data_IF_234565080358
#
_entry.id   IF_234565080358
#
_cell.length_a   1.000
_cell.length_b   1.000
_cell.length_c   1.000
_cell.angle_alpha   90.00
_cell.angle_beta   90.00
_cell.angle_gamma   90.00
#
_symmetry.space_group_name_H-M   'P 1'
#
loop_
_entity.id
_entity.type
_entity.pdbx_description
1 polymer ?
#
# COMPACT_ATOMS: atom_id res chain seq x y z
N UNK A 1 -17.88 -41.32 -14.18
CA UNK A 1 -18.98 -39.83 -13.85
C UNK A 1 -18.30 -38.78 -13.29
N UNK A 2 -17.47 -37.94 -13.84
CA UNK A 2 -16.56 -36.66 -13.02
C UNK A 2 -17.61 -35.77 -12.09
N UNK A 3 -17.17 -35.98 -10.99
CA UNK A 3 -17.65 -35.13 -9.85
C UNK A 3 -16.90 -33.71 -10.21
N UNK A 4 -17.37 -32.60 -10.86
CA UNK A 4 -16.72 -30.99 -11.34
C UNK A 4 -17.18 -30.36 -9.76
N UNK A 5 -16.37 -29.81 -8.88
CA UNK A 5 -15.77 -29.22 -8.25
C UNK A 5 -15.50 -27.77 -8.37
N UNK A 6 -16.70 -26.91 -8.55
CA UNK A 6 -16.96 -25.62 -8.76
C UNK A 6 -16.71 -25.17 -7.37
N UNK A 7 -15.79 -24.31 -7.45
CA UNK A 7 -15.52 -23.48 -6.07
C UNK A 7 -17.05 -21.82 -5.88
N UNK A 8 -17.92 -22.20 -5.06
CA UNK A 8 -18.85 -21.17 -5.11
C UNK A 8 -18.38 -19.47 -4.82
N UNK A 9 -18.32 -18.70 -6.02
CA UNK A 9 -17.78 -17.54 -6.04
C UNK A 9 -18.56 -16.26 -4.83
N UNK A 10 -18.01 -16.41 -3.48
CA UNK A 10 -18.35 -15.23 -2.02
C UNK A 10 -18.77 -13.93 -3.16
N UNK A 11 -19.97 -13.66 -3.72
CA UNK A 11 -20.12 -12.45 -3.91
C UNK A 11 -19.58 -11.60 -3.22
N UNK A 12 -18.69 -10.92 -3.12
CA UNK A 12 -18.46 -10.13 -2.21
C UNK A 12 -19.17 -8.49 -2.53
N UNK A 13 -20.82 -7.97 -2.28
CA UNK A 13 -21.31 -7.39 -2.68
C UNK A 13 -20.65 -5.64 -2.55
N UNK A 14 -20.23 -5.29 -4.04
CA UNK A 14 -20.17 -3.77 -3.77
C UNK A 14 -20.86 -2.56 -3.12
N UNK A 15 -21.67 -3.12 -2.46
CA UNK A 15 -23.07 -2.17 -1.92
C UNK A 15 -22.26 -1.85 -0.69
N UNK A 16 -21.16 -2.04 0.18
CA UNK A 16 -20.75 -1.83 1.05
C UNK A 16 -19.64 -0.87 1.52
N UNK A 17 -18.99 -0.52 0.19
CA UNK A 17 -17.92 0.27 0.14
C UNK A 17 -18.65 2.22 0.46
N UNK A 18 -20.28 2.21 -0.16
CA UNK A 18 -21.06 3.55 -1.00
C UNK A 18 -21.66 4.26 0.69
N UNK A 19 -21.86 3.59 1.59
CA UNK A 19 -22.56 4.15 2.74
C UNK A 19 -22.04 4.31 3.89
N UNK A 20 -21.16 5.55 4.22
CA UNK A 20 -20.63 5.97 5.43
C UNK A 20 -20.33 7.76 5.99
N UNK A 21 -21.30 7.93 5.19
CA UNK A 21 -21.56 10.01 5.49
C UNK A 21 -22.57 9.72 6.31
N UNK A 22 -22.25 9.68 7.92
CA UNK A 22 -23.35 9.78 9.17
C UNK A 22 -22.11 10.69 10.28
N UNK A 23 -22.51 12.15 9.92
CA UNK A 23 -22.57 13.19 11.20
C UNK A 23 -22.88 12.62 12.63
N UNK A 24 -21.64 11.55 12.98
CA UNK A 24 -21.86 11.21 14.83
C UNK A 24 -20.96 11.76 15.72
N UNK A 25 -21.64 13.04 16.69
CA UNK A 25 -21.24 13.63 17.38
C UNK A 25 -21.84 12.82 18.50
N UNK A 26 -21.18 12.18 19.55
CA UNK A 26 -21.15 11.92 20.50
C UNK A 26 -20.41 12.59 21.67
N UNK A 27 -20.85 13.93 22.11
CA UNK A 27 -20.73 14.62 22.86
C UNK A 27 -20.44 13.82 24.39
N UNK A 28 -19.36 13.90 24.89
CA UNK A 28 -19.50 13.73 26.23
C UNK A 28 -19.66 14.61 27.47
N UNK A 29 -20.98 14.71 27.78
CA UNK A 29 -21.11 15.19 29.27
C UNK A 29 -20.30 15.10 30.47
N UNK A 30 -19.31 16.28 30.46
CA UNK A 30 -18.83 16.01 31.89
C UNK A 30 -19.29 16.26 32.86
N UNK A 31 -20.15 15.72 33.36
CA UNK A 31 -20.36 16.02 35.29
C UNK A 31 -19.68 16.54 35.79
N UNK A 32 -19.55 17.77 36.46
CA UNK A 32 -18.43 18.38 37.55
C UNK A 32 -18.68 17.64 38.73
N UNK A 33 -18.08 17.14 39.48
CA UNK A 33 -18.00 16.42 40.98
C UNK A 33 -16.44 17.68 41.21
N UNK A 34 -17.23 18.98 42.28
CA UNK A 34 -16.41 19.49 43.09
C UNK A 34 -15.61 18.30 44.44
N UNK A 35 -14.13 18.52 44.36
CA UNK A 35 -13.55 17.58 45.15
C UNK A 35 -11.98 17.38 44.95
N UNK A 36 -11.47 18.63 46.46
CA UNK A 36 -10.41 19.22 46.40
C UNK A 36 -9.31 17.66 46.76
N UNK A 37 -8.35 17.96 46.04
CA UNK A 37 -6.73 16.99 46.25
C UNK A 37 -5.54 17.16 45.04
N UNK A 38 -4.56 17.86 45.13
CA UNK A 38 -3.32 18.00 44.17
C UNK A 38 -2.89 16.30 44.56
N UNK A 39 -2.70 15.93 42.92
CA UNK A 39 -1.21 15.62 42.74
C UNK A 39 -0.58 15.84 41.72
N UNK A 40 0.54 16.28 41.89
CA UNK A 40 2.02 16.40 41.59
C UNK A 40 2.00 16.23 40.06
N UNK A 41 1.94 16.90 38.76
CA UNK A 41 2.77 16.91 37.23
C UNK A 41 2.72 14.98 37.03
N UNK A 42 1.34 15.15 36.27
CA UNK A 42 1.39 14.24 35.07
C UNK A 42 1.25 14.80 34.07
N UNK A 43 2.59 15.09 33.28
CA UNK A 43 2.39 15.62 31.67
C UNK A 43 1.89 14.12 31.21
N UNK A 44 0.30 14.36 31.08
CA UNK A 44 0.11 13.35 29.28
C UNK A 44 0.85 13.61 28.65
N UNK A 45 1.59 12.18 29.00
CA UNK A 45 1.97 11.99 27.18
C UNK A 45 1.02 11.29 26.12
N UNK A 46 0.67 12.45 25.55
CA UNK A 46 -0.04 11.81 24.61
C UNK A 46 0.81 11.09 23.68
N UNK A 47 0.17 9.80 24.02
CA UNK A 47 0.50 8.05 23.18
C UNK A 47 0.41 8.88 21.75
N UNK A 48 1.80 9.64 20.86
CA UNK A 48 1.51 9.40 19.63
C UNK A 48 0.74 8.13 19.04
N UNK A 49 -0.26 8.72 18.65
CA UNK A 49 -1.45 7.20 18.20
C UNK A 49 -1.07 6.70 17.00
N UNK A 50 0.68 5.76 16.68
CA UNK A 50 1.47 5.39 15.65
C UNK A 50 0.50 3.94 15.93
N UNK A 51 -1.26 4.05 15.34
CA UNK A 51 -1.83 2.62 14.56
C UNK A 51 -2.21 2.96 13.62
N UNK A 52 -2.04 3.35 12.73
CA UNK A 52 -2.44 3.23 11.53
C UNK A 52 -1.99 2.72 10.26
N UNK A 53 -0.86 2.34 10.55
CA UNK A 53 0.22 1.07 9.85
C UNK A 53 -0.15 0.06 8.95
N UNK A 54 -1.37 -0.81 9.17
CA UNK A 54 -1.82 -1.66 8.62
C UNK A 54 -2.23 -1.57 7.35
N UNK A 55 -3.00 -0.56 6.67
CA UNK A 55 -3.47 -0.63 5.52
C UNK A 55 -3.17 0.46 4.59
N UNK A 56 -2.10 1.25 5.16
CA UNK A 56 -1.44 2.34 4.03
C UNK A 56 -0.42 1.79 3.75
N UNK A 57 0.10 0.76 4.23
CA UNK A 57 1.54 -0.06 3.64
C UNK A 57 1.69 -0.50 2.12
N UNK A 58 0.26 -1.25 2.08
CA UNK A 58 0.09 -1.80 0.50
C UNK A 58 0.10 -0.51 -0.33
N UNK A 59 -1.03 0.91 0.34
CA UNK A 59 -1.49 1.66 -0.95
C UNK A 59 0.30 2.48 -0.96
N UNK A 60 1.11 2.50 -0.38
CA UNK A 60 2.20 3.69 -0.42
C UNK A 60 3.29 2.62 -1.56
N UNK A 61 3.49 1.36 -1.46
CA UNK A 61 3.95 0.54 -2.26
C UNK A 61 3.12 0.53 -3.60
N UNK A 62 2.10 0.39 -3.81
CA UNK A 62 1.37 0.62 -5.11
C UNK A 62 1.74 1.64 -5.60
N UNK A 63 1.73 2.77 -4.50
CA UNK A 63 2.11 4.45 -4.93
C UNK A 63 3.69 4.67 -5.60
N UNK A 64 4.52 3.99 -4.96
CA UNK A 64 5.66 4.11 -5.26
C UNK A 64 5.78 3.55 -6.36
N UNK A 65 5.14 2.39 -7.03
CA UNK A 65 5.43 1.37 -8.06
C UNK A 65 5.14 2.61 -8.79
N UNK A 66 4.02 3.19 -8.76
CA UNK A 66 3.08 3.71 -10.06
C UNK A 66 4.28 5.50 -10.46
N UNK A 67 4.86 5.68 -9.41
CA UNK A 67 6.18 6.66 -9.94
C UNK A 67 7.51 6.12 -10.32
N UNK A 68 7.69 4.74 -10.10
CA UNK A 68 8.72 4.02 -10.98
C UNK A 68 8.63 3.24 -12.21
N UNK A 69 7.67 3.44 -12.47
CA UNK A 69 7.10 2.23 -13.74
C UNK A 69 6.80 3.45 -14.94
N UNK A 70 7.38 3.12 -16.19
CA UNK A 70 6.36 4.26 -17.15
C UNK A 70 5.10 3.96 -17.53
N UNK A 71 4.22 5.54 -17.81
CA UNK A 71 2.71 5.52 -18.59
C UNK A 71 1.80 4.29 -17.42
N UNK A 72 2.27 4.08 -15.86
CA UNK A 72 1.07 3.61 -15.08
C UNK A 72 0.63 4.33 -14.13
N UNK A 73 0.39 5.60 -14.28
CA UNK A 73 -0.76 6.42 -13.35
C UNK A 73 -2.14 6.11 -13.41
N UNK A 74 -2.71 6.04 -15.07
CA UNK A 74 -4.19 5.47 -14.73
C UNK A 74 -4.21 4.07 -15.11
N UNK A 75 -3.42 3.20 -14.90
CA UNK A 75 -3.64 1.58 -14.64
C UNK A 75 -4.26 1.33 -13.45
N UNK A 76 -5.17 0.32 -13.62
CA UNK A 76 -5.63 -0.53 -12.63
C UNK A 76 -4.33 -1.51 -12.09
N UNK A 77 -4.66 -2.07 -11.11
CA UNK A 77 -3.72 -3.21 -9.75
C UNK A 77 -3.23 -4.09 -11.37
N UNK A 78 -4.37 -5.10 -11.83
CA UNK A 78 -3.32 -6.02 -12.80
C UNK A 78 -3.13 -4.86 -14.01
N UNK A 79 -3.35 -3.96 -14.47
CA UNK A 79 -2.80 -3.66 -15.64
C UNK A 79 -0.53 -2.87 -14.93
N UNK A 80 -1.14 -2.72 -14.18
CA UNK A 80 0.21 -2.42 -13.37
C UNK A 80 1.43 -2.96 -13.18
N UNK A 81 0.76 -4.42 -12.45
CA UNK A 81 1.43 -5.26 -12.22
C UNK A 81 1.97 -6.04 -13.50
N UNK A 82 1.18 -6.09 -14.63
CA UNK A 82 1.62 -6.56 -15.93
C UNK A 82 2.83 -5.32 -16.25
N UNK A 83 2.40 -4.29 -16.56
CA UNK A 83 3.44 -3.12 -16.77
C UNK A 83 5.13 -3.22 -16.17
N UNK A 84 4.44 -3.50 -15.09
CA UNK A 84 5.91 -4.16 -14.03
C UNK A 84 6.63 -5.03 -14.49
N UNK A 85 5.91 -6.26 -14.67
CA UNK A 85 6.66 -7.01 -15.23
C UNK A 85 7.71 -7.15 -16.82
N UNK A 86 6.88 -6.16 -17.37
CA UNK A 86 7.51 -5.90 -19.16
C UNK A 86 8.31 -5.01 -18.99
N UNK A 87 8.34 -4.32 -17.96
CA UNK A 87 9.07 -2.80 -17.08
C UNK A 87 10.81 -3.74 -17.40
N UNK A 88 10.56 -5.01 -15.77
CA UNK A 88 11.72 -5.51 -15.23
C UNK A 88 12.67 -6.09 -16.71
N UNK A 89 11.56 -7.46 -17.49
CA UNK A 89 12.09 -7.95 -18.40
C UNK A 89 12.86 -6.64 -19.82
N UNK A 90 12.27 -5.81 -19.95
CA UNK A 90 13.22 -4.69 -20.73
C UNK A 90 14.53 -4.21 -20.20
N UNK A 91 14.14 -3.81 -18.81
CA UNK A 91 15.89 -3.63 -17.91
C UNK A 91 16.84 -4.35 -18.38
N UNK A 92 16.00 -5.80 -17.69
CA UNK A 92 17.43 -6.81 -17.21
C UNK A 92 17.72 -7.31 -19.34
N UNK A 93 17.44 -7.41 -20.03
CA UNK A 93 17.81 -7.83 -21.21
C UNK A 93 18.77 -6.20 -21.77
N UNK A 94 17.85 -5.10 -21.44
CA UNK A 94 18.99 -4.25 -21.57
C UNK A 94 20.40 -3.68 -20.88
N UNK A 95 20.28 -4.54 -19.57
CA UNK A 95 21.96 -4.34 -19.17
C UNK A 95 22.68 -5.58 -19.95
N UNK A 96 21.90 -6.46 -19.89
CA UNK A 96 22.63 -7.75 -20.54
C UNK A 96 23.43 -7.52 -21.80
N UNK A 97 22.61 -6.70 -22.79
CA UNK A 97 23.22 -6.45 -23.84
C UNK A 97 24.55 -5.36 -23.62
N UNK A 98 24.68 -4.42 -23.03
CA UNK A 98 25.16 -3.42 -22.57
C UNK A 98 26.21 -4.31 -21.82
N UNK A 99 26.08 -5.50 -20.98
CA UNK A 99 27.29 -6.14 -20.59
C UNK A 99 28.07 -6.83 -21.69
N UNK A 100 27.51 -7.10 -22.79
CA UNK A 100 28.06 -8.35 -23.95
C UNK A 100 28.74 -6.92 -24.45
N UNK A 101 28.02 -5.45 -25.21
CA UNK A 101 28.51 -4.72 -25.77
C UNK A 101 30.30 -4.60 -25.42
N UNK A 102 30.03 -3.98 -23.56
CA UNK A 102 31.59 -3.93 -23.20
C UNK A 102 32.24 -5.07 -23.17
N UNK A 103 32.34 -5.89 -22.75
CA UNK A 103 33.02 -7.25 -22.57
C UNK A 103 33.65 -7.46 -24.24
N UNK A 104 32.74 -7.01 -25.54
CA UNK A 104 33.22 -7.20 -26.83
C UNK A 104 34.30 -5.53 -26.95
N UNK A 105 33.95 -5.04 -26.27
CA UNK A 105 34.45 -3.51 -26.96
C UNK A 105 35.93 -3.16 -26.09
N UNK A 106 36.12 -3.84 -25.01
CA UNK A 106 37.22 -4.04 -23.78
C UNK A 106 38.21 -4.91 -24.80
N UNK A 107 38.99 -4.59 -25.47
CA UNK A 107 40.00 -5.57 -25.44
C UNK A 107 40.96 -6.29 -24.13
N UNK A 108 40.77 -7.20 -24.03
CA UNK A 108 41.45 -8.14 -23.42
C UNK A 108 43.18 -7.23 -23.04
N UNK A 109 43.52 -6.49 -22.22
CA UNK A 109 44.77 -5.92 -21.65
C UNK A 109 45.53 -6.92 -21.13
N UNK A 110 45.90 -7.87 -21.89
CA UNK A 110 47.05 -8.95 -21.62
C UNK A 110 48.39 -8.33 -21.65
#
# INVERSE_FOLDING_TARGET
>A
MGISSHPSLVSLSLKDLLEANRNSSYGCLRTKKKGVRRPTRRVLMKRRGGCRRGSNGIRRRVRTLKTLVPNSHSLGLDGLFRETANYILSLQTRVRVMQVMVNVLTPSHD
#
